data_IF_472220118506
#
_entry.id   IF_472220118506
#
_cell.length_a   1.000
_cell.length_b   1.000
_cell.length_c   1.000
_cell.angle_alpha   90.00
_cell.angle_beta   90.00
_cell.angle_gamma   90.00
#
_symmetry.space_group_name_H-M   'P 1'
#
loop_
_entity.id
_entity.type
_entity.pdbx_description
1 polymer ?
#
# COMPACT_ATOMS: atom_id res chain seq x y z
N UNK A 1 26.54 82.04 -24.99
CA UNK A 1 26.95 81.29 -26.51
C UNK A 1 27.23 79.73 -25.31
N UNK A 2 26.80 78.89 -25.96
CA UNK A 2 26.46 77.09 -25.80
C UNK A 2 26.47 76.98 -24.60
N UNK A 3 25.25 76.17 -23.83
CA UNK A 3 24.77 74.99 -24.03
C UNK A 3 25.23 73.98 -23.27
N UNK A 4 24.10 73.47 -22.43
CA UNK A 4 23.16 72.40 -21.82
C UNK A 4 24.60 71.35 -21.56
N UNK A 5 24.90 70.80 -20.21
CA UNK A 5 24.38 68.98 -20.36
C UNK A 5 24.08 68.50 -18.36
N UNK A 6 22.81 68.88 -18.49
CA UNK A 6 21.87 68.39 -17.37
C UNK A 6 22.68 66.89 -16.99
N UNK A 7 23.13 66.79 -16.35
CA UNK A 7 23.95 65.04 -15.97
C UNK A 7 22.43 64.26 -14.78
N UNK A 8 21.41 64.49 -15.11
CA UNK A 8 20.70 63.23 -14.78
C UNK A 8 20.63 61.97 -14.39
N UNK A 9 21.30 61.74 -13.50
CA UNK A 9 21.55 60.51 -13.11
C UNK A 9 20.29 59.60 -12.35
N UNK A 10 19.87 59.00 -13.14
CA UNK A 10 18.25 58.08 -13.42
C UNK A 10 19.11 56.98 -12.28
N UNK A 11 19.22 57.22 -11.11
CA UNK A 11 18.87 55.87 -10.15
C UNK A 11 17.59 55.61 -10.45
N UNK A 12 17.20 54.69 -11.21
CA UNK A 12 16.08 53.69 -10.91
C UNK A 12 16.61 52.53 -10.40
N UNK A 13 15.93 52.48 -8.67
CA UNK A 13 16.01 51.15 -8.39
C UNK A 13 15.43 49.87 -8.63
N UNK A 14 15.94 48.77 -9.55
CA UNK A 14 15.44 48.19 -9.61
C UNK A 14 14.85 46.86 -8.62
N UNK A 15 13.78 46.84 -8.86
CA UNK A 15 13.11 46.36 -7.48
C UNK A 15 13.08 45.44 -7.88
N UNK A 16 13.90 43.61 -7.29
CA UNK A 16 14.54 42.23 -7.75
C UNK A 16 13.39 41.79 -7.27
N UNK A 17 12.54 41.14 -8.80
CA UNK A 17 11.70 40.11 -8.73
C UNK A 17 12.01 38.87 -8.30
N UNK A 18 12.85 38.62 -7.66
CA UNK A 18 13.40 37.46 -7.31
C UNK A 18 12.43 36.77 -5.98
N UNK A 19 12.27 37.22 -5.07
CA UNK A 19 11.35 37.18 -3.95
C UNK A 19 9.77 36.91 -4.49
N UNK A 20 9.40 37.15 -5.20
CA UNK A 20 8.05 36.80 -5.91
C UNK A 20 8.21 35.45 -7.17
N UNK A 21 9.36 35.05 -7.68
CA UNK A 21 9.85 33.59 -8.05
C UNK A 21 9.94 33.20 -7.45
N UNK A 22 10.65 33.00 -6.38
CA UNK A 22 10.74 32.02 -5.28
C UNK A 22 9.47 31.76 -4.14
N UNK A 23 8.90 32.90 -3.78
CA UNK A 23 7.75 32.57 -3.50
C UNK A 23 6.45 31.64 -4.18
N UNK A 24 6.43 31.75 -5.83
CA UNK A 24 5.60 31.66 -7.05
C UNK A 24 5.81 29.71 -6.95
N UNK A 25 7.29 29.77 -6.77
CA UNK A 25 8.02 28.30 -7.02
C UNK A 25 7.11 27.62 -5.64
N UNK A 26 7.53 28.02 -4.23
CA UNK A 26 7.26 27.34 -3.00
C UNK A 26 5.94 27.00 -2.72
N UNK A 27 4.79 28.60 -3.82
CA UNK A 27 3.47 27.88 -3.52
C UNK A 27 3.24 26.77 -4.91
N UNK A 28 3.97 26.77 -5.32
CA UNK A 28 3.50 25.42 -6.43
C UNK A 28 4.09 24.25 -5.99
N UNK A 29 5.15 24.43 -5.18
CA UNK A 29 5.63 22.48 -4.65
C UNK A 29 4.39 22.65 -3.56
N UNK A 30 3.82 23.61 -2.61
CA UNK A 30 2.81 23.07 -1.57
C UNK A 30 1.53 22.44 -2.69
N UNK A 31 0.92 22.94 -3.55
CA UNK A 31 0.34 22.50 -4.43
C UNK A 31 0.23 21.72 -4.91
N UNK A 32 1.54 21.25 -5.33
CA UNK A 32 1.95 19.82 -5.89
C UNK A 32 2.14 18.66 -4.65
N UNK A 33 2.46 18.67 -3.72
CA UNK A 33 2.30 17.96 -2.40
C UNK A 33 0.67 17.73 -2.37
N UNK A 34 0.35 18.76 -1.94
CA UNK A 34 -1.15 18.87 -1.55
C UNK A 34 -2.04 17.82 -3.08
N UNK A 35 -2.05 17.89 -4.09
CA UNK A 35 -2.57 17.31 -5.41
C UNK A 35 -2.14 15.43 -4.89
N UNK A 36 -0.17 15.26 -4.51
CA UNK A 36 0.21 14.12 -4.87
C UNK A 36 -0.66 13.05 -3.15
N UNK A 37 -0.60 14.15 -1.87
CA UNK A 37 -1.25 13.51 -1.10
C UNK A 37 -2.93 13.15 -0.97
N UNK A 38 -3.80 13.75 -1.88
CA UNK A 38 -4.80 13.50 -1.91
C UNK A 38 -5.16 12.73 -3.23
N UNK A 39 -4.28 12.31 -4.08
CA UNK A 39 -4.42 11.33 -5.14
C UNK A 39 -3.93 10.08 -4.75
N UNK A 40 -2.77 9.92 -4.26
CA UNK A 40 -2.13 8.82 -3.80
C UNK A 40 -2.51 8.14 -2.67
N UNK A 41 -3.43 7.16 -2.87
CA UNK A 41 -3.62 6.12 -1.69
C UNK A 41 -2.45 5.36 -1.86
N UNK A 42 -1.41 4.67 -0.85
CA UNK A 42 -0.48 3.72 -0.79
C UNK A 42 -0.94 2.29 -0.77
N UNK A 43 -0.86 1.59 -1.55
CA UNK A 43 -0.51 0.00 -1.91
C UNK A 43 -0.26 -0.82 -0.36
N UNK A 44 -0.95 -1.87 -0.14
CA UNK A 44 -0.43 -2.47 0.93
C UNK A 44 0.95 -3.22 1.26
N UNK A 45 1.38 -3.20 0.24
CA UNK A 45 2.88 -3.18 0.36
C UNK A 45 3.95 -1.69 0.94
N UNK A 46 3.24 -0.86 0.57
CA UNK A 46 3.79 0.52 1.11
C UNK A 46 3.71 1.29 2.52
N UNK A 47 2.10 0.28 3.03
CA UNK A 47 2.18 0.54 3.96
C UNK A 47 2.93 -0.02 5.09
N UNK A 48 3.81 0.57 6.10
CA UNK A 48 4.16 0.37 7.65
C UNK A 48 3.35 -1.05 8.02
N UNK A 49 3.82 -2.02 8.79
CA UNK A 49 3.47 -3.52 9.07
C UNK A 49 2.35 -2.71 10.55
N UNK A 50 2.28 -2.06 10.93
CA UNK A 50 1.29 -1.80 11.84
C UNK A 50 -0.28 -1.06 10.92
N UNK A 51 -0.28 -0.10 9.95
CA UNK A 51 -1.05 0.35 9.31
C UNK A 51 -1.54 -1.07 7.82
N UNK A 52 -0.69 -1.62 7.62
CA UNK A 52 -0.93 -2.84 6.71
C UNK A 52 -1.64 -3.85 7.59
N UNK A 53 -1.53 -4.47 8.89
CA UNK A 53 -2.30 -5.03 9.80
C UNK A 53 -3.77 -4.53 10.28
N UNK A 54 -4.02 -3.41 10.53
CA UNK A 54 -5.13 -2.95 10.35
C UNK A 54 -5.66 -3.18 9.66
N UNK A 55 -5.37 -2.80 8.24
CA UNK A 55 -5.66 -2.74 6.64
C UNK A 55 -6.53 -4.44 6.20
N UNK A 56 -5.72 -5.11 6.83
CA UNK A 56 -5.82 -6.44 6.56
C UNK A 56 -7.43 -7.07 7.34
N UNK A 57 -6.84 -6.72 8.61
CA UNK A 57 -8.30 -6.89 9.39
C UNK A 57 -9.58 -6.36 9.02
N UNK A 58 -9.36 -5.40 8.38
CA UNK A 58 -10.85 -4.35 8.34
C UNK A 58 -11.07 -5.11 6.84
N UNK A 59 -10.12 -5.54 5.85
CA UNK A 59 -10.50 -5.83 4.47
C UNK A 59 -10.98 -7.57 4.57
N UNK A 60 -10.95 -8.08 5.60
CA UNK A 60 -11.00 -9.48 6.40
C UNK A 60 -12.88 -9.43 6.05
N UNK A 61 -13.38 -8.33 6.24
CA UNK A 61 -14.79 -8.55 6.61
C UNK A 61 -15.44 -8.32 5.12
N UNK A 62 -14.93 -7.54 3.75
CA UNK A 62 -15.24 -7.61 2.54
C UNK A 62 -14.71 -8.48 1.43
N UNK A 63 -14.09 -9.71 2.27
CA UNK A 63 -13.59 -11.14 1.45
C UNK A 63 -15.09 -11.69 1.20
N UNK A 64 -15.29 -12.10 0.38
CA UNK A 64 -16.29 -13.59 0.00
C UNK A 64 -15.65 -14.31 -0.47
N UNK A 65 -16.71 -16.09 -0.20
CA UNK A 65 -16.48 -17.20 -0.98
C UNK A 65 -16.76 -16.93 -2.15
N UNK A 66 -15.76 -17.79 -2.97
CA UNK A 66 -15.74 -17.59 -4.47
C UNK A 66 -14.97 -16.80 -5.43
N UNK A 67 -14.68 -15.72 -4.28
CA UNK A 67 -13.55 -14.70 -4.91
C UNK A 67 -12.09 -15.75 -5.61
N UNK A 68 -11.42 -15.01 -6.80
CA UNK A 68 -9.95 -15.29 -7.36
C UNK A 68 -9.02 -14.97 -6.55
N UNK A 69 -8.47 -15.87 -6.40
CA UNK A 69 -7.19 -15.50 -5.98
C UNK A 69 -6.04 -14.19 -5.93
N UNK A 70 -6.68 -13.58 -7.49
CA UNK A 70 -5.98 -12.78 -7.52
C UNK A 70 -6.71 -11.62 -7.08
N UNK A 71 -8.34 -11.33 -7.42
CA UNK A 71 -8.98 -10.77 -6.45
C UNK A 71 -8.29 -10.22 -5.05
N UNK A 72 -8.14 -11.58 -4.31
CA UNK A 72 -7.59 -11.43 -2.99
C UNK A 72 -6.58 -11.07 -2.97
N UNK A 73 -5.71 -11.04 -3.94
CA UNK A 73 -4.02 -10.68 -3.97
C UNK A 73 -4.08 -8.80 -4.47
N UNK A 74 -4.78 -8.73 -5.16
CA UNK A 74 -5.22 -7.35 -5.29
C UNK A 74 -6.05 -5.91 -4.41
N UNK A 75 -6.63 -7.24 -3.65
CA UNK A 75 -7.13 -6.29 -2.41
C UNK A 75 -6.26 -6.46 -1.00
N UNK A 76 -5.40 -7.45 -0.86
CA UNK A 76 -4.93 -7.98 0.32
C UNK A 76 -3.52 -7.57 0.23
N UNK A 77 -2.74 -7.39 -1.55
CA UNK A 77 -1.53 -7.65 -1.67
C UNK A 77 -0.91 -8.57 -1.80
N UNK A 78 0.22 -8.73 -1.07
CA UNK A 78 1.34 -9.80 -1.26
C UNK A 78 1.02 -10.58 0.17
N UNK A 79 0.58 -11.79 -0.06
CA UNK A 79 0.83 -12.56 1.18
C UNK A 79 2.28 -12.68 2.14
N UNK A 80 1.85 -12.73 3.56
CA UNK A 80 3.49 -12.67 4.48
C UNK A 80 3.92 -14.02 4.47
N UNK A 81 3.23 -15.54 4.35
CA UNK A 81 3.52 -16.82 3.98
C UNK A 81 2.47 -17.53 2.79
N UNK A 82 2.94 -18.24 1.70
CA UNK A 82 1.91 -18.83 1.00
C UNK A 82 2.64 -20.87 1.23
N UNK A 83 1.54 -21.53 1.05
CA UNK A 83 1.88 -23.16 0.51
C UNK A 83 0.83 -23.33 -0.55
N UNK A 84 1.30 -24.51 -0.71
CA UNK A 84 0.34 -25.13 -2.18
C UNK A 84 0.74 -26.63 -2.14
N UNK A 85 -0.63 -27.06 -2.63
CA UNK A 85 -0.16 -28.47 -2.85
C UNK A 85 -1.67 -28.89 -3.69
N UNK A 86 -1.31 -30.14 -4.40
CA UNK A 86 -1.80 -30.47 -5.49
C UNK A 86 -2.93 -32.04 -4.68
N UNK A 87 -4.06 -32.58 -4.51
CA UNK A 87 -4.69 -33.42 -3.95
C UNK A 87 -5.18 -33.43 -5.18
N UNK A 88 -6.06 -35.04 -5.42
CA UNK A 88 -6.62 -35.77 -5.84
C UNK A 88 -7.59 -35.18 -7.04
N UNK A 89 -8.24 -34.09 -6.47
CA UNK A 89 -9.31 -33.06 -7.30
C UNK A 89 -8.96 -32.16 -7.39
N UNK A 90 -8.29 -31.39 -6.85
CA UNK A 90 -7.74 -29.54 -6.88
C UNK A 90 -6.68 -29.92 -6.73
N UNK A 91 -5.96 -28.51 -6.99
CA UNK A 91 -4.99 -27.09 -6.50
C UNK A 91 -5.74 -26.75 -5.00
N UNK A 92 -4.34 -26.61 -3.87
CA UNK A 92 -5.16 -26.41 -2.74
C UNK A 92 -3.81 -24.79 -2.81
N UNK A 93 -4.01 -23.91 -2.64
CA UNK A 93 -3.39 -23.07 -1.91
C UNK A 93 -3.73 -22.44 -0.42
N UNK A 94 -3.29 -21.74 0.49
CA UNK A 94 -3.31 -21.48 1.43
C UNK A 94 -2.23 -20.00 0.93
N UNK A 95 -3.08 -18.71 2.00
CA UNK A 95 -2.34 -17.46 2.18
C UNK A 95 -2.42 -16.91 3.56
N UNK A 96 -1.50 -16.36 3.87
CA UNK A 96 -1.53 -15.87 5.37
C UNK A 96 -1.32 -14.44 4.87
N UNK A 97 -2.20 -13.81 6.06
CA UNK A 97 -2.12 -11.92 6.15
C UNK A 97 -1.90 -12.12 7.22
N UNK A 98 -0.99 -11.20 8.14
CA UNK A 98 -0.97 -10.70 9.10
C UNK A 98 -2.03 -9.67 9.36
N UNK A 99 -2.51 -10.12 10.92
CA UNK A 99 -4.16 -9.52 11.27
C UNK A 99 -4.02 -9.00 12.76
N UNK A 100 -3.10 -9.58 13.12
CA UNK A 100 -3.31 -9.45 14.32
C UNK A 100 -1.43 -9.36 15.29
N UNK A 101 -1.11 -9.20 16.37
CA UNK A 101 -0.34 -9.11 17.06
C UNK A 101 -0.19 -10.11 18.15
N UNK A 102 0.62 -10.86 18.07
CA UNK A 102 0.74 -11.64 19.28
C UNK A 102 2.24 -11.58 20.08
N UNK A 103 3.05 -11.03 19.18
CA UNK A 103 4.51 -10.83 20.19
C UNK A 103 4.88 -9.25 19.70
N UNK A 104 5.78 -8.74 20.41
CA UNK A 104 6.80 -7.44 19.74
C UNK A 104 8.21 -7.93 19.98
N UNK A 105 8.30 -8.88 19.15
CA UNK A 105 9.81 -9.33 18.44
C UNK A 105 10.65 -8.98 17.29
N UNK A 106 9.23 -8.36 16.69
CA UNK A 106 9.77 -7.54 15.27
C UNK A 106 9.68 -8.86 13.63
N UNK A 107 8.78 -9.62 14.35
CA UNK A 107 9.08 -11.34 13.41
C UNK A 107 7.72 -11.17 13.70
N UNK A 108 7.44 -11.61 11.92
CA UNK A 108 6.01 -11.91 11.57
C UNK A 108 5.90 -13.48 11.89
N UNK A 109 4.98 -14.28 12.63
CA UNK A 109 5.20 -15.33 12.49
C UNK A 109 3.36 -16.05 12.08
N UNK A 110 3.22 -17.14 12.10
CA UNK A 110 2.11 -17.89 11.49
C UNK A 110 0.83 -17.49 12.28
N UNK A 111 1.44 -17.76 13.64
CA UNK A 111 0.51 -17.72 14.81
C UNK A 111 -0.20 -16.00 14.79
N UNK A 112 0.28 -15.00 13.90
CA UNK A 112 -0.22 -13.61 13.93
C UNK A 112 -0.74 -13.49 12.29
N UNK A 113 -1.11 -14.78 11.60
CA UNK A 113 -1.77 -13.97 10.11
C UNK A 113 -2.80 -14.96 10.70
N UNK A 114 -4.12 -14.87 9.57
CA UNK A 114 -5.16 -15.27 9.60
C UNK A 114 -4.99 -15.71 7.98
N UNK A 115 -5.55 -16.95 7.91
CA UNK A 115 -5.32 -18.15 6.60
C UNK A 115 -6.11 -18.11 6.14
N UNK A 116 -6.42 -18.07 4.45
CA UNK A 116 -7.28 -17.68 3.50
C UNK A 116 -6.99 -19.16 2.71
N UNK A 117 -8.02 -20.05 2.99
CA UNK A 117 -7.57 -21.03 1.79
C UNK A 117 -8.40 -21.02 0.45
N UNK A 118 -7.39 -21.86 -0.77
CA UNK A 118 -8.11 -21.17 -2.18
C UNK A 118 -8.05 -22.85 -2.53
N UNK A 119 -9.36 -22.86 -3.31
CA UNK A 119 -9.28 -24.45 -4.39
C UNK A 119 -9.34 -24.23 -5.66
N UNK A 120 -8.61 -24.49 -6.65
CA UNK A 120 -8.56 -24.31 -7.74
C UNK A 120 -8.73 -22.47 -7.83
N UNK A 121 -7.62 -21.76 -7.26
CA UNK A 121 -7.65 -20.57 -7.30
C UNK A 121 -9.17 -19.28 -7.07
N UNK A 122 -10.05 -20.33 -6.26
CA UNK A 122 -11.23 -19.63 -5.27
C UNK A 122 -11.15 -19.85 -4.36
N UNK A 123 -11.78 -18.69 -3.42
CA UNK A 123 -11.66 -18.51 -2.04
C UNK A 123 -12.71 -19.24 -1.30
N UNK A 124 -12.13 -20.52 -0.26
CA UNK A 124 -12.87 -21.40 0.04
C UNK A 124 -13.80 -21.30 1.43
N UNK A 125 -12.46 -21.29 2.00
CA UNK A 125 -12.39 -20.44 3.61
C UNK A 125 -11.45 -19.62 3.96
N UNK A 126 -11.58 -19.00 5.28
CA UNK A 126 -10.69 -18.16 6.01
C UNK A 126 -11.02 -18.56 7.39
N UNK A 127 -10.10 -18.23 8.33
CA UNK A 127 -9.86 -17.82 9.93
C UNK A 127 -9.36 -19.01 10.38
N UNK A 128 -9.48 -18.83 11.52
CA UNK A 128 -8.47 -20.21 12.43
C UNK A 128 -8.33 -20.95 12.01
N UNK A 129 -9.80 -22.54 11.73
CA UNK A 129 -9.50 -23.72 11.54
C UNK A 129 -9.24 -23.87 10.21
N UNK A 130 -8.99 -22.87 9.37
CA UNK A 130 -8.36 -22.96 7.65
C UNK A 130 -7.37 -23.78 7.50
N UNK A 131 -6.16 -23.27 8.11
CA UNK A 131 -4.99 -24.29 8.05
C UNK A 131 -5.03 -26.12 8.38
N UNK A 132 -5.86 -25.94 9.48
CA UNK A 132 -6.30 -27.52 9.25
C UNK A 132 -6.70 -28.34 8.46
N UNK A 133 -8.07 -27.71 7.84
CA UNK A 133 -8.25 -28.00 6.58
C UNK A 133 -7.59 -28.18 5.71
N UNK A 134 -6.86 -27.41 5.24
CA UNK A 134 -5.47 -27.47 4.49
C UNK A 134 -4.94 -28.57 4.51
N UNK A 135 -4.24 -28.86 6.00
CA UNK A 135 -3.50 -30.01 6.51
C UNK A 135 -4.05 -31.12 5.91
N UNK A 136 -5.24 -31.35 6.81
CA UNK A 136 -5.95 -32.64 6.06
C UNK A 136 -6.96 -33.30 4.70
N UNK A 137 -6.49 -32.06 3.91
CA UNK A 137 -6.77 -32.36 2.38
C UNK A 137 -5.66 -33.45 2.01
N UNK A 138 -6.35 -34.52 2.00
CA UNK A 138 -5.51 -35.61 1.19
C UNK A 138 -4.89 -35.80 0.12
N UNK A 139 -3.72 -36.26 0.24
CA UNK A 139 -2.49 -36.30 -0.76
C UNK A 139 -2.86 -37.44 -2.43
N UNK A 140 -2.43 -36.75 -3.24
CA UNK A 140 -2.01 -37.79 -4.25
C UNK A 140 -1.30 -38.96 -3.83
N UNK A 141 -1.57 -39.95 -3.94
CA UNK A 141 -0.51 -40.87 -3.25
C UNK A 141 0.49 -40.82 -4.88
#
# INVERSE_FOLDING_TARGET
MLSEMNHSENNETMKSKAPMVIGGIFVSYLVFVAVIMFVYEPTPEQMDWDDRQAYNQGKLSEISLGQSLEQVRTLLGTADFSEAKTSENANLNVLFYRTHRSKSDGKTTKDECTPLLFKNNQLIAWGEDTYQQYLSAKFIQ
#
